data_IF_744049628857
#
_entry.id   IF_744049628857
#
_cell.length_a   1.000
_cell.length_b   1.000
_cell.length_c   1.000
_cell.angle_alpha   90.00
_cell.angle_beta   90.00
_cell.angle_gamma   90.00
#
_symmetry.space_group_name_H-M   'P 1'
#
loop_
_entity.id
_entity.type
_entity.pdbx_description
1 polymer ?
#
# COMPACT_ATOMS: atom_id res chain seq x y z
N UNK A 1 -4.97 5.96 6.46
CA UNK A 1 -3.27 4.80 6.64
C UNK A 1 -2.60 4.32 5.72
N UNK A 2 -3.48 3.61 5.27
CA UNK A 2 -3.01 2.98 3.54
C UNK A 2 -2.60 3.84 2.78
N UNK A 3 -2.57 5.36 2.92
CA UNK A 3 -1.60 5.70 2.08
C UNK A 3 -0.47 6.35 2.40
N UNK A 4 -0.25 6.59 3.64
CA UNK A 4 1.21 6.33 4.24
C UNK A 4 1.75 5.65 4.38
N UNK A 5 1.32 3.95 4.46
CA UNK A 5 2.08 2.96 4.23
C UNK A 5 2.42 3.21 2.62
N UNK A 6 1.46 3.26 1.57
CA UNK A 6 1.87 3.19 0.39
C UNK A 6 3.19 4.20 -0.09
N UNK A 7 3.16 5.39 0.72
CA UNK A 7 4.00 6.27 -0.01
C UNK A 7 5.94 5.66 0.67
N UNK A 8 5.63 5.09 2.18
CA UNK A 8 6.65 4.23 2.96
C UNK A 8 6.59 3.14 2.28
N UNK A 9 5.94 2.37 1.58
CA UNK A 9 6.54 1.43 0.97
C UNK A 9 7.52 1.21 -0.43
N UNK A 10 7.21 2.89 -1.12
CA UNK A 10 7.69 3.76 -2.43
C UNK A 10 9.23 4.00 -2.20
N UNK A 11 9.31 4.68 -0.60
CA UNK A 11 10.60 5.21 -0.10
C UNK A 11 11.65 3.84 0.28
N UNK A 12 10.97 2.41 0.16
CA UNK A 12 11.65 1.30 0.81
C UNK A 12 11.87 1.11 -0.91
N UNK A 13 11.01 0.73 -1.73
CA UNK A 13 11.64 0.52 -3.39
C UNK A 13 12.50 1.14 -4.08
N UNK A 14 12.42 2.67 -3.69
CA UNK A 14 13.07 3.32 -3.87
C UNK A 14 15.17 3.60 -3.82
N UNK A 15 15.01 3.42 -2.44
CA UNK A 15 15.86 3.42 -1.79
C UNK A 15 16.96 2.01 -2.02
N UNK A 16 15.97 0.62 -2.31
CA UNK A 16 16.65 -0.47 -2.53
C UNK A 16 17.25 -0.56 -4.50
N UNK A 17 16.44 0.07 -5.03
CA UNK A 17 16.80 0.34 -6.34
C UNK A 17 17.93 1.22 -6.77
N UNK A 18 18.33 2.24 -5.69
CA UNK A 18 19.88 2.86 -5.85
C UNK A 18 20.96 1.62 -5.37
N UNK A 19 20.61 1.03 -4.20
CA UNK A 19 21.23 0.10 -3.42
C UNK A 19 21.36 -0.88 -3.94
N UNK A 20 22.28 -1.24 -5.03
CA UNK A 20 22.97 -2.30 -6.06
C UNK A 20 23.76 -3.04 -4.95
N UNK A 21 23.26 -4.61 -5.21
CA UNK A 21 24.07 -5.42 -4.49
C UNK A 21 24.04 -5.67 -2.67
N UNK A 22 23.04 -4.80 -2.22
CA UNK A 22 23.21 -4.21 -0.63
C UNK A 22 21.93 -6.04 -0.40
N UNK A 23 22.38 -6.98 0.62
CA UNK A 23 21.18 -7.97 0.73
C UNK A 23 20.13 -7.39 1.50
N UNK A 24 18.87 -7.77 0.86
CA UNK A 24 17.50 -7.44 1.07
C UNK A 24 17.15 -8.21 2.72
N UNK A 25 17.60 -9.19 2.56
CA UNK A 25 17.11 -9.93 4.22
C UNK A 25 17.11 -9.38 5.15
N UNK A 26 18.53 -8.67 4.76
CA UNK A 26 18.62 -7.86 6.34
C UNK A 26 17.69 -7.18 6.51
N UNK A 27 16.57 -6.83 6.02
CA UNK A 27 15.66 -5.87 5.90
C UNK A 27 14.39 -6.66 7.07
N UNK A 28 14.34 -7.40 6.89
CA UNK A 28 14.04 -8.71 7.78
C UNK A 28 14.11 -8.35 9.43
N UNK A 29 15.61 -7.90 9.85
CA UNK A 29 16.04 -7.97 10.81
C UNK A 29 15.68 -6.08 11.15
N UNK A 30 15.38 -4.93 10.96
CA UNK A 30 15.55 -3.45 10.99
C UNK A 30 14.26 -3.46 11.67
N UNK A 31 13.99 -2.46 13.07
CA UNK A 31 13.00 -1.69 13.30
C UNK A 31 12.68 -0.85 12.75
N UNK A 32 11.36 0.12 12.96
CA UNK A 32 10.92 1.03 12.29
C UNK A 32 12.63 2.10 12.37
N UNK A 33 12.71 2.29 13.63
CA UNK A 33 13.58 3.20 13.71
C UNK A 33 14.94 3.23 12.88
N UNK A 34 15.12 1.93 13.18
CA UNK A 34 16.69 1.73 11.57
C UNK A 34 15.93 1.44 10.27
N UNK A 35 14.87 1.42 10.02
CA UNK A 35 14.10 1.59 8.56
C UNK A 35 14.13 3.37 8.44
N UNK A 36 13.41 3.85 9.69
CA UNK A 36 13.66 4.98 9.27
C UNK A 36 14.98 5.82 9.04
N UNK A 37 15.75 5.47 10.03
CA UNK A 37 17.12 5.98 9.94
C UNK A 37 17.94 5.91 8.61
N UNK A 38 17.64 4.58 8.16
CA UNK A 38 18.22 4.33 7.08
C UNK A 38 17.86 4.87 5.61
N UNK A 39 16.41 5.32 5.68
CA UNK A 39 16.09 6.00 4.48
C UNK A 39 15.90 7.50 4.55
N UNK A 40 16.17 8.10 5.92
CA UNK A 40 17.05 9.10 5.91
C UNK A 40 18.28 9.70 5.52
N UNK A 41 18.88 8.34 5.44
CA UNK A 41 20.36 8.57 4.25
C UNK A 41 20.24 7.97 3.08
N UNK A 42 18.99 7.57 2.45
CA UNK A 42 18.80 6.99 1.34
C UNK A 42 19.49 7.63 0.33
N UNK A 43 20.56 6.56 -0.49
CA UNK A 43 20.76 7.88 -1.99
C UNK A 43 20.22 7.60 -2.88
N UNK A 44 19.08 7.14 -2.89
CA UNK A 44 17.82 8.12 -3.52
C UNK A 44 17.16 9.56 -2.97
N UNK A 45 17.03 10.19 -4.14
CA UNK A 45 16.54 11.82 -3.99
C UNK A 45 15.11 11.55 -3.43
N UNK A 46 14.21 10.38 -4.28
CA UNK A 46 13.04 10.32 -4.20
C UNK A 46 12.30 9.49 -3.13
N UNK A 47 13.53 8.53 -2.27
CA UNK A 47 12.89 8.25 -0.96
C UNK A 47 13.36 8.86 0.19
N UNK A 48 14.58 9.75 -0.08
CA UNK A 48 14.58 10.48 0.79
C UNK A 48 13.79 11.84 1.01
N UNK A 49 13.01 12.08 -0.30
CA UNK A 49 11.77 13.44 -0.43
C UNK A 49 10.50 12.66 0.43
N UNK A 50 10.34 11.84 -0.33
CA UNK A 50 9.19 10.89 0.55
C UNK A 50 9.00 10.57 1.94
N UNK A 51 10.27 10.35 2.83
CA UNK A 51 10.32 10.33 4.24
C UNK A 51 10.30 11.86 4.48
N UNK A 52 10.77 12.55 4.15
CA UNK A 52 10.82 13.92 4.51
C UNK A 52 9.85 14.66 4.25
N UNK A 53 8.66 14.61 3.62
CA UNK A 53 7.06 14.94 2.96
C UNK A 53 6.45 14.10 4.36
N UNK A 54 6.29 12.35 4.91
CA UNK A 54 5.84 11.78 5.77
C UNK A 54 6.58 12.85 7.15
N UNK A 55 7.40 12.74 8.04
CA UNK A 55 7.70 13.32 8.99
C UNK A 55 7.87 14.94 9.32
N UNK A 56 7.32 15.37 8.04
CA UNK A 56 7.70 17.14 8.63
C UNK A 56 6.91 17.63 7.52
N UNK A 57 6.39 17.24 6.19
CA UNK A 57 5.53 18.15 5.89
C UNK A 57 4.18 17.33 5.41
N UNK A 58 3.36 16.55 6.47
CA UNK A 58 2.58 15.83 6.04
C UNK A 58 1.36 16.45 5.20
N UNK A 59 1.29 17.39 5.45
CA UNK A 59 -0.07 18.19 4.86
C UNK A 59 0.11 18.50 3.29
N UNK A 60 1.28 18.02 2.91
CA UNK A 60 1.20 17.83 1.59
C UNK A 60 0.70 16.81 0.57
N UNK A 61 0.48 16.07 1.69
CA UNK A 61 -0.13 14.20 1.27
C UNK A 61 -1.47 14.63 0.77
N UNK A 62 -1.59 14.20 -0.44
CA UNK A 62 -3.19 13.83 -0.59
C UNK A 62 -3.87 12.95 -1.30
N UNK A 63 -4.73 12.17 -0.74
CA UNK A 63 -5.27 11.16 -0.99
C UNK A 63 -6.24 11.42 -2.15
N UNK A 64 -6.40 11.04 -3.28
CA UNK A 64 -8.07 11.41 -4.43
C UNK A 64 -8.40 10.19 -4.89
N UNK A 65 -9.42 10.03 -5.89
CA UNK A 65 -8.93 8.86 -6.60
C UNK A 65 -8.47 8.90 -7.93
N UNK A 66 -7.93 7.96 -8.31
CA UNK A 66 -6.81 7.85 -8.98
C UNK A 66 -6.96 8.19 -10.72
N UNK A 67 -6.32 9.31 -10.55
CA UNK A 67 -6.04 10.29 -11.48
C UNK A 67 -4.94 9.89 -12.53
N UNK A 68 -4.14 8.68 -12.25
CA UNK A 68 -2.98 8.37 -13.08
C UNK A 68 -1.90 9.25 -12.52
N UNK A 69 -1.65 10.02 -11.19
CA UNK A 69 -0.60 11.31 -10.71
C UNK A 69 -0.08 10.84 -9.87
N UNK A 70 -0.50 9.80 -8.94
CA UNK A 70 0.11 9.70 -7.80
C UNK A 70 0.10 7.69 -7.43
N UNK A 71 0.77 7.36 -6.06
CA UNK A 71 1.18 6.13 -6.08
C UNK A 71 -0.20 5.49 -6.38
N UNK A 72 -0.56 4.44 -6.54
CA UNK A 72 -2.39 3.50 -6.22
C UNK A 72 -2.17 3.00 -4.84
N UNK A 73 -3.42 3.22 -4.10
CA UNK A 73 -3.85 2.99 -3.20
C UNK A 73 -4.95 1.84 -3.90
N UNK A 74 -4.60 0.81 -3.62
CA UNK A 74 -5.61 -0.49 -4.48
C UNK A 74 -5.84 -1.31 -2.72
N UNK A 75 -7.09 -1.71 -2.11
CA UNK A 75 -7.25 -2.92 -1.18
C UNK A 75 -7.83 -3.90 -2.41
N UNK A 76 -7.12 -4.69 -2.91
CA UNK A 76 -7.56 -5.32 -4.07
C UNK A 76 -7.76 -6.51 -3.14
N UNK A 77 -6.96 -6.77 -1.64
CA UNK A 77 -7.61 -8.61 -1.14
C UNK A 77 -9.01 -8.11 -0.82
N UNK A 78 -10.13 -8.33 -1.76
CA UNK A 78 -11.58 -9.09 -1.92
C UNK A 78 -10.67 -10.73 -2.46
N UNK A 79 -10.21 -11.48 -1.43
CA UNK A 79 -9.90 -13.00 -1.84
C UNK A 79 -11.43 -12.89 -2.94
N UNK A 80 -10.88 -13.54 -3.96
CA UNK A 80 -11.89 -14.21 -5.48
C UNK A 80 -12.41 -15.49 -4.60
N UNK A 81 -11.99 -15.89 -3.49
CA UNK A 81 -12.64 -17.18 -3.19
C UNK A 81 -13.90 -17.68 -2.31
N UNK A 82 -14.81 -17.53 -2.98
CA UNK A 82 -16.27 -17.82 -3.07
C UNK A 82 -16.03 -18.94 -2.00
N UNK A 83 -16.48 -19.30 -0.74
CA UNK A 83 -16.57 -20.10 0.05
C UNK A 83 -17.76 -21.27 -0.88
N UNK A 84 -17.40 -22.89 -0.97
CA UNK A 84 -17.95 -23.55 -1.24
C UNK A 84 -18.78 -24.28 -0.15
N UNK A 85 -19.96 -24.95 -0.39
CA UNK A 85 -20.96 -25.95 0.60
C UNK A 85 -21.32 -26.87 -0.45
N UNK A 86 -21.06 -28.00 0.22
CA UNK A 86 -21.83 -29.34 -0.62
C UNK A 86 -21.05 -29.01 -2.19
N UNK A 87 -20.20 -28.55 -2.82
CA UNK A 87 -19.48 -28.25 -3.81
C UNK A 87 -20.59 -27.25 -4.79
N UNK A 88 -21.02 -26.69 -4.18
CA UNK A 88 -22.11 -25.49 -4.89
C UNK A 88 -20.96 -24.44 -4.18
N UNK A 89 -21.45 -22.85 -4.99
CA UNK A 89 -20.93 -21.49 -4.15
C UNK A 89 -21.64 -21.04 -3.10
N UNK A 90 -21.07 -20.85 -2.03
CA UNK A 90 -21.97 -20.35 -1.13
C UNK A 90 -23.01 -19.22 -1.22
N UNK A 91 -22.83 -18.60 -2.01
CA UNK A 91 -23.40 -17.09 -2.80
C UNK A 91 -24.77 -18.06 -3.92
N UNK A 92 -25.10 -19.62 -4.60
CA UNK A 92 -25.82 -19.96 -5.35
C UNK A 92 -26.74 -20.41 -4.15
N UNK A 93 -26.28 -20.59 -3.05
CA UNK A 93 -27.56 -21.55 -2.29
C UNK A 93 -27.81 -20.58 -1.00
N UNK A 94 -27.22 -19.39 -0.63
CA UNK A 94 -27.47 -18.92 0.67
C UNK A 94 -27.77 -16.98 0.41
N UNK A 95 -28.82 -16.92 0.02
CA UNK A 95 -29.14 -15.19 -0.07
C UNK A 95 -28.54 -14.33 1.02
N UNK A 96 -28.14 -14.46 1.89
CA UNK A 96 -26.96 -13.75 2.89
C UNK A 96 -26.08 -14.09 2.88
N UNK A 97 -25.41 -15.09 2.25
CA UNK A 97 -23.97 -15.04 1.74
C UNK A 97 -23.92 -14.19 0.46
N UNK A 98 -24.86 -14.10 -0.59
CA UNK A 98 -24.62 -13.03 -1.77
C UNK A 98 -25.12 -11.81 -1.30
N UNK A 99 -25.76 -11.32 -0.49
CA UNK A 99 -25.95 -10.36 -0.21
C UNK A 99 -24.51 -9.03 0.58
N UNK A 100 -23.91 -10.62 1.53
CA UNK A 100 -22.67 -10.24 1.94
C UNK A 100 -21.41 -10.03 0.81
N UNK A 101 -21.72 -11.03 0.33
CA UNK A 101 -20.11 -10.53 -1.00
C UNK A 101 -20.48 -9.26 -2.03
N UNK A 102 -22.06 -9.24 -1.93
CA UNK A 102 -22.10 -7.66 -2.84
C UNK A 102 -21.31 -6.34 -1.89
N UNK A 103 -22.38 -6.43 -0.95
CA UNK A 103 -21.46 -5.44 0.51
C UNK A 103 -20.30 -5.38 0.30
N UNK A 104 -19.27 -6.42 0.32
CA UNK A 104 -17.77 -6.47 0.31
C UNK A 104 -17.77 -5.72 -0.94
N UNK A 105 -18.29 -6.05 -2.11
CA UNK A 105 -17.64 -5.36 -3.45
C UNK A 105 -17.59 -3.74 -3.42
N UNK A 106 -18.47 -3.61 -2.81
CA UNK A 106 -18.70 -1.99 -2.28
C UNK A 106 -17.91 -1.31 -1.98
N UNK A 107 -17.24 -2.26 -0.52
CA UNK A 107 -15.81 -1.56 -0.11
C UNK A 107 -14.69 -1.34 -1.11
N UNK A 108 -14.38 -2.19 -2.05
CA UNK A 108 -13.35 -1.87 -3.07
C UNK A 108 -13.28 -0.15 -3.19
N UNK A 109 -12.11 -0.28 -3.41
CA UNK A 109 -11.68 1.33 -3.84
C UNK A 109 -10.72 1.18 -4.83
N UNK A 110 -10.26 2.22 -5.43
CA UNK A 110 -9.28 2.83 -6.30
C UNK A 110 -9.02 4.24 -6.05
N UNK A 111 -8.15 4.36 -5.18
CA UNK A 111 -7.66 5.46 -4.42
C UNK A 111 -5.81 5.83 -5.01
N UNK A 112 -5.51 7.05 -5.11
CA UNK A 112 -4.07 7.22 -5.20
C UNK A 112 -3.74 8.36 -3.92
N UNK A 113 -1.99 8.10 -4.12
CA UNK A 113 -1.54 8.76 -2.83
C UNK A 113 -0.38 9.59 -3.80
N UNK A 114 -0.47 11.04 -3.46
CA UNK A 114 0.04 12.20 -4.44
C UNK A 114 0.99 13.11 -2.97
N UNK A 115 1.80 13.41 -3.65
CA UNK A 115 2.36 14.56 -2.98
C UNK A 115 2.68 15.72 -3.60
N UNK A 116 1.55 17.18 -2.81
CA UNK A 116 1.77 18.29 -3.67
C UNK A 116 2.81 19.15 -3.88
N UNK A 117 3.46 19.20 -4.82
CA UNK A 117 4.23 20.37 -5.22
C UNK A 117 4.11 21.53 -4.28
#
# INVERSE_FOLDING_TARGET
MAGIDRLLAEAIKHHWDKCNGTNKDVFVQLTDADVLAMLKTSPSIEATQIIHTILYEPYRIQISENLGKGYPISVQKIYNKIPLCNGDTLTSINAEAKNMVNYLSTLVFDLEVCIST
#
